data_IF_827626600547
#
_entry.id   IF_827626600547
#
_cell.length_a   1.000
_cell.length_b   1.000
_cell.length_c   1.000
_cell.angle_alpha   90.00
_cell.angle_beta   90.00
_cell.angle_gamma   90.00
#
_symmetry.space_group_name_H-M   'P 1'
#
loop_
_entity.id
_entity.type
_entity.pdbx_description
1 polymer ?
#
# COMPACT_ATOMS: atom_id res chain seq x y z
N UNK A 1 -5.22 13.56 2.97
CA UNK A 1 -4.84 12.82 4.02
C UNK A 1 -4.38 13.84 4.82
N UNK A 2 -4.40 13.32 6.32
CA UNK A 2 -4.21 14.01 7.89
C UNK A 2 -3.21 13.25 8.45
N UNK A 3 -2.60 12.32 7.69
CA UNK A 3 -1.45 11.12 8.29
C UNK A 3 -0.29 12.52 9.12
N UNK A 4 -0.20 12.74 10.57
CA UNK A 4 0.55 13.51 10.83
C UNK A 4 1.09 15.18 10.80
N UNK A 5 -0.38 15.30 9.78
CA UNK A 5 -0.08 16.67 9.13
C UNK A 5 0.65 17.36 9.95
N UNK A 6 0.52 17.99 11.20
CA UNK A 6 1.50 18.74 11.80
C UNK A 6 3.01 18.66 12.32
N UNK A 7 3.04 17.14 12.67
CA UNK A 7 4.78 16.86 12.49
C UNK A 7 5.49 17.39 11.49
N UNK A 8 7.00 16.99 11.96
CA UNK A 8 8.21 17.41 11.07
C UNK A 8 7.91 16.60 9.64
N UNK A 9 8.61 17.02 8.29
CA UNK A 9 8.66 16.69 7.48
C UNK A 9 9.02 14.99 7.29
N UNK A 10 9.87 14.81 8.28
CA UNK A 10 10.26 13.10 7.93
C UNK A 10 9.68 12.37 8.52
N UNK A 11 9.20 12.76 10.01
CA UNK A 11 8.21 11.82 10.68
C UNK A 11 6.96 11.56 9.69
N UNK A 12 6.15 12.84 9.41
CA UNK A 12 5.15 12.53 7.81
C UNK A 12 5.45 11.61 6.83
N UNK A 13 6.44 11.70 6.46
CA UNK A 13 6.97 10.32 5.62
C UNK A 13 7.62 9.24 6.10
N UNK A 14 7.90 9.26 6.93
CA UNK A 14 7.87 7.91 7.27
C UNK A 14 6.75 7.21 7.72
N UNK A 15 5.82 8.02 8.15
CA UNK A 15 4.58 7.40 8.27
C UNK A 15 3.29 6.87 7.14
N UNK A 16 3.73 8.00 6.07
CA UNK A 16 3.01 7.70 5.31
C UNK A 16 3.98 6.58 4.12
N UNK A 17 4.93 6.07 4.04
CA UNK A 17 5.65 4.57 3.55
C UNK A 17 4.76 3.94 4.37
N UNK A 18 5.33 3.59 5.67
CA UNK A 18 4.34 2.87 6.41
C UNK A 18 2.98 2.23 5.70
N UNK A 19 2.07 3.62 5.86
CA UNK A 19 0.67 3.26 5.48
C UNK A 19 1.06 2.71 4.08
N UNK A 20 1.78 3.20 3.45
CA UNK A 20 1.37 2.45 2.02
C UNK A 20 1.69 1.59 1.59
N UNK A 21 3.17 1.20 2.55
CA UNK A 21 3.12 -0.26 2.75
C UNK A 21 2.39 -1.24 3.07
N UNK A 22 1.92 -1.17 4.08
CA UNK A 22 0.69 -1.84 4.20
C UNK A 22 -0.34 -1.58 3.52
N UNK A 23 -1.04 -0.98 3.29
CA UNK A 23 -2.26 -0.38 2.45
C UNK A 23 -1.74 -1.53 0.75
N UNK A 24 -0.72 -1.25 0.09
CA UNK A 24 -0.19 -2.45 -0.61
C UNK A 24 -0.60 -3.68 -0.51
N UNK A 25 -0.07 -4.49 0.45
CA UNK A 25 -0.04 -5.92 0.83
C UNK A 25 -1.65 -6.13 1.14
N UNK A 26 -2.75 -5.03 1.93
CA UNK A 26 -4.03 -5.10 1.90
C UNK A 26 -4.60 -5.35 1.02
N UNK A 27 -4.30 -4.45 0.08
CA UNK A 27 -5.00 -3.87 -1.34
C UNK A 27 -4.68 -5.69 -2.20
N UNK A 28 -3.78 -6.15 -2.69
CA UNK A 28 -3.55 -7.41 -3.23
C UNK A 28 -3.72 -8.38 -2.83
N UNK A 29 -4.06 -8.96 -0.98
CA UNK A 29 -4.45 -9.72 -0.56
C UNK A 29 -6.01 -9.42 -0.49
N UNK A 30 -6.52 -8.63 -0.39
CA UNK A 30 -8.28 -8.55 -0.24
C UNK A 30 -8.64 -8.35 -1.80
N UNK A 31 -8.07 -7.97 -2.99
CA UNK A 31 -8.77 -8.33 -4.23
C UNK A 31 -8.43 -9.71 -5.02
N UNK A 32 -7.78 -10.22 -4.15
CA UNK A 32 -7.30 -11.90 -5.03
C UNK A 32 -8.10 -12.50 -4.21
N UNK A 33 -8.85 -12.29 -3.45
CA UNK A 33 -9.71 -12.87 -1.67
C UNK A 33 -10.94 -12.72 -2.31
N UNK A 34 -10.84 -11.57 -2.63
CA UNK A 34 -12.36 -11.13 -3.69
C UNK A 34 -12.72 -11.88 -5.13
N UNK A 35 -11.99 -11.78 -5.91
CA UNK A 35 -12.36 -12.47 -6.77
C UNK A 35 -11.85 -14.40 -6.77
N UNK A 36 -11.36 -14.78 -5.78
CA UNK A 36 -11.28 -16.19 -5.50
C UNK A 36 -12.76 -16.47 -4.72
N UNK A 37 -13.11 -15.52 -3.74
CA UNK A 37 -14.70 -16.26 -3.23
C UNK A 37 -16.02 -15.99 -4.35
N UNK A 38 -15.77 -15.29 -5.34
CA UNK A 38 -16.70 -14.70 -6.58
C UNK A 38 -16.69 -16.07 -7.95
N UNK A 39 -14.87 -16.74 -8.18
CA UNK A 39 -15.20 -17.51 -8.75
C UNK A 39 -14.68 -16.76 -10.41
N UNK A 40 -15.39 -17.21 -11.33
CA UNK A 40 -15.37 -16.67 -12.79
C UNK A 40 -15.78 -15.05 -12.80
N UNK A 41 -16.46 -15.13 -12.49
CA UNK A 41 -17.69 -13.88 -12.32
C UNK A 41 -17.07 -12.89 -11.93
N UNK A 42 -16.44 -13.15 -10.73
CA UNK A 42 -15.28 -12.10 -9.78
C UNK A 42 -14.16 -11.42 -10.94
N UNK A 43 -14.15 -12.01 -11.97
CA UNK A 43 -13.02 -11.29 -12.98
C UNK A 43 -13.58 -10.38 -14.56
N UNK A 44 -15.51 -10.72 -14.28
CA UNK A 44 -16.00 -9.98 -15.76
C UNK A 44 -16.56 -8.73 -15.75
N UNK A 45 -16.83 -8.22 -16.99
CA UNK A 45 -17.19 -6.98 -16.84
C UNK A 45 -18.40 -6.10 -15.97
N UNK A 46 -19.25 -7.96 -16.33
CA UNK A 46 -20.63 -7.52 -15.41
C UNK A 46 -20.77 -7.27 -13.70
N UNK A 47 -19.85 -7.67 -13.40
CA UNK A 47 -19.79 -7.85 -12.19
C UNK A 47 -18.86 -6.98 -11.05
N UNK A 48 -19.69 -5.98 -10.15
CA UNK A 48 -18.98 -4.78 -9.51
C UNK A 48 -17.30 -5.05 -8.84
N UNK A 49 -17.14 -6.20 -8.38
CA UNK A 49 -16.06 -6.61 -7.84
C UNK A 49 -14.64 -6.62 -8.86
N UNK A 50 -15.09 -7.00 -10.13
CA UNK A 50 -13.85 -6.94 -11.07
C UNK A 50 -13.51 -5.68 -10.88
N UNK A 51 -14.13 -4.38 -10.84
CA UNK A 51 -14.21 -3.14 -10.67
C UNK A 51 -13.37 -2.31 -9.66
N UNK A 52 -13.35 -2.97 -8.38
CA UNK A 52 -12.74 -2.69 -7.28
C UNK A 52 -11.67 -3.42 -7.54
N UNK A 53 -11.18 -4.55 -7.70
CA UNK A 53 -10.21 -5.52 -7.77
C UNK A 53 -9.06 -4.72 -8.62
N UNK A 54 -9.49 -4.24 -10.50
CA UNK A 54 -8.88 -3.34 -11.02
C UNK A 54 -8.10 -1.51 -10.22
N UNK A 55 -9.48 -1.11 -9.71
CA UNK A 55 -9.22 -0.52 -8.79
C UNK A 55 -8.20 0.13 -7.59
N UNK A 56 -8.32 -1.41 -6.82
CA UNK A 56 -7.16 -1.52 -5.89
C UNK A 56 -5.95 -1.89 -6.45
N UNK A 57 -5.52 -2.51 -7.58
CA UNK A 57 -4.29 -2.94 -8.18
C UNK A 57 -3.75 -1.47 -9.11
N UNK A 58 -4.87 -0.34 -9.29
CA UNK A 58 -3.87 1.19 -9.57
C UNK A 58 -3.71 1.99 -8.67
N UNK A 59 -4.79 1.73 -7.23
CA UNK A 59 -4.04 2.56 -5.67
C UNK A 59 -2.80 1.84 -5.25
N UNK A 60 -2.31 0.27 -5.82
CA UNK A 60 -1.22 -0.20 -4.81
C UNK A 60 0.22 0.51 -6.35
N UNK A 61 -0.29 0.96 -7.09
CA UNK A 61 0.73 1.33 -8.10
C UNK A 61 0.99 2.76 -8.20
N UNK A 62 0.25 3.46 -7.82
CA UNK A 62 0.08 4.81 -7.97
C UNK A 62 1.09 5.58 -6.79
N UNK A 63 1.92 6.84 -6.87
CA UNK A 63 2.53 7.15 -6.07
C UNK A 63 3.86 5.83 -4.88
N UNK A 64 4.16 5.40 -5.99
CA UNK A 64 4.92 4.27 -5.39
C UNK A 64 4.69 3.06 -5.16
N UNK A 65 5.06 2.09 -5.41
CA UNK A 65 4.17 0.40 -5.01
C UNK A 65 4.81 0.08 -3.45
N UNK A 66 4.15 -1.14 -3.67
CA UNK A 66 4.84 -1.90 -2.74
C UNK A 66 6.01 -1.74 -2.10
N UNK A 67 7.04 -1.85 -3.30
CA UNK A 67 8.49 -2.65 -3.13
C UNK A 67 8.95 -1.07 -2.83
N UNK A 68 8.81 -0.09 -3.51
CA UNK A 68 9.28 1.46 -3.15
C UNK A 68 9.23 1.67 -1.57
N UNK A 69 7.74 1.84 -0.86
CA UNK A 69 7.41 2.01 0.51
C UNK A 69 8.22 1.18 1.50
N UNK A 70 8.28 0.03 0.90
CA UNK A 70 9.21 -0.91 1.91
C UNK A 70 10.38 -0.47 1.87
N UNK A 71 11.18 -0.26 0.90
CA UNK A 71 12.55 0.69 0.54
C UNK A 71 12.61 1.85 1.53
N UNK A 72 11.90 2.13 1.67
CA UNK A 72 11.36 3.81 2.19
C UNK A 72 11.65 3.58 3.42
N UNK A 73 10.51 2.68 4.27
CA UNK A 73 10.67 2.01 5.59
C UNK A 73 11.56 1.35 5.83
N UNK A 74 12.66 0.46 5.09
CA UNK A 74 13.66 -0.13 5.41
C UNK A 74 15.23 0.88 5.76
N UNK A 75 15.08 1.92 4.95
CA UNK A 75 15.91 3.04 5.12
C UNK A 75 16.04 3.84 6.34
N UNK A 76 14.66 4.09 6.24
CA UNK A 76 14.60 5.18 7.60
C UNK A 76 14.56 4.43 8.93
N UNK A 77 14.17 2.98 8.92
CA UNK A 77 14.67 2.11 10.08
C UNK A 77 16.42 2.42 10.70
N UNK A 78 17.01 2.23 9.31
CA UNK A 78 18.48 2.27 9.29
C UNK A 78 18.97 3.67 10.60
N UNK A 79 18.37 4.51 9.76
CA UNK A 79 18.85 6.04 10.64
C UNK A 79 18.30 5.76 11.95
N UNK A 80 16.99 5.44 12.54
CA UNK A 80 16.74 5.59 13.86
C UNK A 80 17.07 3.82 14.59
N UNK A 81 17.55 3.16 14.35
CA UNK A 81 18.61 2.06 15.04
C UNK A 81 20.10 2.62 15.14
N UNK A 82 20.55 3.37 14.97
CA UNK A 82 22.37 3.75 15.36
C UNK A 82 23.23 2.50 15.19
N UNK A 83 22.94 2.02 13.95
CA UNK A 83 23.93 0.98 13.63
C UNK A 83 25.42 1.83 13.03
N UNK A 84 25.25 2.83 13.10
CA UNK A 84 26.59 3.68 13.00
C UNK A 84 26.76 5.18 13.86
N UNK A 85 26.93 4.79 15.10
CA UNK A 85 27.98 5.31 15.71
C UNK A 85 28.77 4.91 16.30
#
# INVERSE_FOLDING_TARGET
ASLKLNSPASERRAALARAKYQLGQSMRFVGQQAVQLHGGIGVTDEYIVSHYFKRLTQMEMVFGDTLHHLGEVSDRMQDSAGVFA
#
